data_IF_194090079157
#
_entry.id   IF_194090079157
#
_cell.length_a   1.000
_cell.length_b   1.000
_cell.length_c   1.000
_cell.angle_alpha   90.00
_cell.angle_beta   90.00
_cell.angle_gamma   90.00
#
_symmetry.space_group_name_H-M   'P 1'
#
loop_
_entity.id
_entity.type
_entity.pdbx_description
1 polymer ?
#
# COMPACT_ATOMS: atom_id res chain seq x y z
N UNK A 1 24.72 10.83 32.21
CA UNK A 1 24.64 11.21 31.35
C UNK A 1 23.86 10.81 30.09
N UNK A 2 23.16 10.01 30.10
CA UNK A 2 22.65 8.96 28.32
C UNK A 2 22.13 10.22 28.02
N UNK A 3 22.59 10.50 27.04
CA UNK A 3 21.95 11.69 25.89
C UNK A 3 21.57 10.85 24.84
N UNK A 4 19.67 10.80 25.08
CA UNK A 4 19.04 10.37 23.95
C UNK A 4 19.91 10.41 22.44
N UNK A 5 19.65 9.05 22.02
CA UNK A 5 20.06 9.06 20.83
C UNK A 5 18.52 8.77 19.70
N UNK A 6 18.38 9.42 18.94
CA UNK A 6 17.24 9.21 17.79
C UNK A 6 17.79 8.52 16.62
N UNK A 7 17.27 7.33 16.40
CA UNK A 7 17.45 6.74 15.03
C UNK A 7 16.24 7.12 13.71
N UNK A 8 16.15 7.66 13.20
CA UNK A 8 15.15 8.03 12.44
C UNK A 8 15.31 6.79 11.05
N UNK A 9 14.49 5.75 11.28
CA UNK A 9 14.00 4.57 10.65
C UNK A 9 12.93 5.13 9.56
N UNK A 10 13.32 5.05 8.56
CA UNK A 10 12.72 5.19 7.06
C UNK A 10 11.30 4.30 6.84
N UNK A 11 10.62 3.90 7.86
CA UNK A 11 9.82 2.87 7.05
C UNK A 11 9.16 3.22 6.13
N UNK A 12 9.36 2.59 5.06
CA UNK A 12 8.42 2.43 4.24
C UNK A 12 7.19 1.56 3.72
N UNK A 13 6.25 1.72 3.69
CA UNK A 13 4.76 1.02 4.06
C UNK A 13 5.06 -0.37 3.80
N UNK A 14 4.66 -0.83 4.81
CA UNK A 14 4.81 -2.57 4.92
C UNK A 14 3.54 -2.89 3.78
N UNK A 15 3.75 -2.66 2.74
CA UNK A 15 2.82 -3.09 1.50
C UNK A 15 3.13 -5.10 1.36
N UNK A 16 3.44 -5.75 2.52
CA UNK A 16 3.49 -7.11 2.53
C UNK A 16 4.48 -7.39 1.96
N UNK A 17 6.07 -7.66 2.70
CA UNK A 17 7.29 -8.07 2.44
C UNK A 17 7.74 -7.53 0.75
N UNK A 18 6.91 -6.84 0.17
CA UNK A 18 7.47 -6.57 -1.21
C UNK A 18 8.00 -5.40 -0.78
N UNK A 19 9.98 -5.67 -1.42
CA UNK A 19 10.49 -4.64 -0.94
C UNK A 19 11.25 -4.28 -2.28
N UNK A 20 11.22 -4.49 -3.43
CA UNK A 20 11.16 -3.97 -4.93
C UNK A 20 9.65 -3.47 -5.71
N UNK A 21 9.64 -2.28 -5.68
CA UNK A 21 8.65 -1.99 -6.31
C UNK A 21 9.09 -0.88 -7.97
N UNK A 22 7.84 -0.76 -8.93
CA UNK A 22 8.20 -0.30 -10.02
C UNK A 22 8.20 1.33 -9.76
N UNK A 23 8.77 2.13 -10.52
CA UNK A 23 8.59 3.74 -10.29
C UNK A 23 7.60 4.35 -11.30
N UNK A 24 6.28 4.85 -11.29
CA UNK A 24 5.59 5.47 -11.80
C UNK A 24 6.09 6.40 -12.59
N UNK A 25 6.79 6.39 -14.02
CA UNK A 25 7.61 7.76 -14.85
C UNK A 25 6.87 8.59 -15.62
N UNK A 26 5.43 8.31 -16.02
CA UNK A 26 4.47 8.71 -16.64
C UNK A 26 2.85 7.96 -16.19
N UNK A 27 1.98 9.54 -16.11
CA UNK A 27 0.50 8.89 -15.83
C UNK A 27 -0.13 10.39 -16.78
N UNK A 28 -0.80 9.70 -18.09
CA UNK A 28 -1.91 10.25 -18.92
C UNK A 28 -2.66 9.63 -19.35
N UNK A 29 -4.02 10.52 -19.43
CA UNK A 29 -4.96 10.31 -19.62
C UNK A 29 -4.82 10.29 -20.62
N UNK A 30 -5.59 9.00 -21.63
CA UNK A 30 -5.39 8.76 -22.73
C UNK A 30 -7.40 9.27 -23.41
N UNK A 31 -8.15 9.05 -22.47
CA UNK A 31 -9.71 9.13 -23.00
C UNK A 31 -10.30 9.79 -21.49
N UNK A 32 -10.74 10.43 -21.30
CA UNK A 32 -11.51 11.50 -20.60
C UNK A 32 -12.95 10.69 -19.83
N UNK A 33 -13.86 10.92 -18.20
CA UNK A 33 -14.29 10.71 -18.14
C UNK A 33 -15.88 11.12 -18.99
N UNK A 34 -16.68 10.38 -19.55
CA UNK A 34 -17.68 10.59 -20.14
C UNK A 34 -19.12 9.92 -20.27
N UNK A 35 -20.31 10.46 -20.49
CA UNK A 35 -21.51 9.28 -20.84
C UNK A 35 -21.01 8.30 -21.52
N UNK A 36 -20.02 7.85 -21.93
CA UNK A 36 -19.63 6.45 -22.90
C UNK A 36 -18.85 5.69 -22.26
N UNK A 37 -18.43 6.16 -20.97
CA UNK A 37 -17.19 5.33 -20.34
C UNK A 37 -16.78 6.01 -19.33
N UNK A 38 -15.64 4.93 -18.70
CA UNK A 38 -14.70 5.49 -17.61
C UNK A 38 -13.45 5.91 -18.33
N UNK A 39 -12.84 6.98 -17.42
CA UNK A 39 -11.48 7.52 -17.60
C UNK A 39 -10.25 6.33 -18.52
N UNK A 40 -9.46 6.44 -19.06
CA UNK A 40 -8.81 5.71 -18.84
C UNK A 40 -7.04 6.76 -19.22
N UNK A 41 -6.34 5.59 -18.53
CA UNK A 41 -4.85 5.81 -18.39
C UNK A 41 -3.39 5.52 -19.37
N UNK A 42 -2.62 5.89 -19.86
CA UNK A 42 -1.66 5.38 -20.09
C UNK A 42 -0.32 5.43 -19.08
N UNK A 43 0.14 4.32 -18.41
CA UNK A 43 1.08 4.73 -17.58
C UNK A 43 2.31 3.50 -17.75
N UNK A 44 3.81 4.63 -17.49
CA UNK A 44 4.88 4.27 -17.87
C UNK A 44 5.25 3.75 -16.48
N UNK A 45 6.11 2.90 -16.51
CA UNK A 45 6.74 1.93 -15.42
C UNK A 45 8.08 1.72 -15.32
N UNK A 46 9.20 2.10 -14.53
CA UNK A 46 10.14 1.36 -14.83
C UNK A 46 10.58 0.59 -13.88
N UNK A 47 10.43 -0.75 -14.07
CA UNK A 47 10.88 -1.91 -13.55
C UNK A 47 12.09 -1.40 -12.19
N UNK A 48 12.10 -2.34 -11.26
CA UNK A 48 12.81 -2.52 -10.36
C UNK A 48 14.35 -2.99 -11.13
N UNK A 49 15.69 -2.70 -10.36
CA UNK A 49 16.61 -3.07 -11.03
C UNK A 49 16.92 -4.57 -11.25
N UNK A 50 17.05 -5.33 -12.49
CA UNK A 50 17.23 -6.44 -12.32
C UNK A 50 16.10 -7.66 -12.58
N UNK A 51 14.89 -7.03 -12.86
CA UNK A 51 13.71 -7.19 -13.65
C UNK A 51 13.46 -7.24 -15.17
N UNK A 52 13.43 -7.82 -15.81
CA UNK A 52 12.52 -7.98 -17.47
C UNK A 52 11.67 -8.60 -17.59
N UNK A 53 10.73 -8.00 -18.77
CA UNK A 53 9.40 -8.38 -18.99
C UNK A 53 9.71 -8.37 -20.77
N UNK A 54 8.45 -9.44 -21.59
CA UNK A 54 7.97 -9.72 -22.89
C UNK A 54 7.19 -8.64 -22.97
N UNK A 55 6.64 -8.49 -23.70
CA UNK A 55 5.26 -8.43 -24.72
C UNK A 55 4.31 -9.56 -24.93
N UNK A 56 3.22 -9.47 -23.73
CA UNK A 56 2.00 -10.19 -23.50
C UNK A 56 2.79 -11.21 -22.20
N UNK A 57 3.46 -10.63 -21.53
CA UNK A 57 3.28 -10.52 -19.89
C UNK A 57 2.66 -9.63 -19.34
N UNK A 58 2.23 -10.10 -17.47
CA UNK A 58 1.10 -9.27 -17.03
C UNK A 58 2.37 -8.57 -15.62
N UNK A 59 1.62 -7.17 -15.48
CA UNK A 59 2.30 -6.88 -14.33
C UNK A 59 1.00 -6.57 -13.36
N UNK A 60 1.77 -7.63 -12.49
CA UNK A 60 0.44 -7.33 -10.98
C UNK A 60 1.10 -6.02 -10.23
N UNK A 61 0.13 -5.40 -9.68
CA UNK A 61 -0.46 -4.02 -9.01
C UNK A 61 -1.03 -4.59 -7.74
N UNK A 62 -0.20 -3.87 -6.22
CA UNK A 62 -0.80 -4.03 -5.32
C UNK A 62 -1.05 -2.45 -4.94
N UNK A 63 -2.59 -2.29 -4.58
CA UNK A 63 -3.61 -1.18 -4.65
C UNK A 63 -3.49 -0.83 -3.22
N UNK A 64 -3.48 0.31 -3.05
CA UNK A 64 -4.33 0.45 -1.56
C UNK A 64 -5.62 1.43 -1.49
N UNK A 65 -5.87 1.02 -0.34
CA UNK A 65 -7.11 1.90 -0.23
C UNK A 65 -7.32 3.13 -0.30
N UNK A 66 -8.53 3.83 -0.45
CA UNK A 66 -8.36 5.50 -0.79
C UNK A 66 -8.38 6.25 0.86
N UNK A 67 -7.57 7.00 0.68
CA UNK A 67 -6.83 7.73 2.44
C UNK A 67 -8.37 7.98 3.04
N UNK A 68 -9.44 8.67 2.30
CA UNK A 68 -11.01 9.49 2.98
C UNK A 68 -11.36 8.09 3.38
N UNK A 69 -11.63 6.74 2.59
CA UNK A 69 -12.01 5.54 3.04
C UNK A 69 -11.22 4.88 4.50
N UNK A 70 -9.90 5.02 4.51
CA UNK A 70 -9.33 4.65 5.77
C UNK A 70 -9.81 5.43 6.92
N UNK A 71 -9.67 6.71 7.10
CA UNK A 71 -9.88 7.82 7.86
C UNK A 71 -11.59 7.59 8.23
N UNK A 72 -12.39 7.28 6.91
CA UNK A 72 -13.95 7.35 7.66
C UNK A 72 -14.21 5.73 8.48
N UNK A 73 -13.58 4.52 8.00
CA UNK A 73 -13.96 3.27 8.93
C UNK A 73 -13.14 3.33 10.82
N UNK A 74 -11.64 4.34 10.59
CA UNK A 74 -10.31 4.32 11.48
C UNK A 74 -11.75 5.63 12.44
N UNK A 75 -12.54 6.76 11.92
CA UNK A 75 -13.70 7.12 12.93
C UNK A 75 -14.90 6.18 12.86
N UNK A 76 -15.13 5.47 12.64
CA UNK A 76 -16.11 4.56 12.58
C UNK A 76 -16.23 4.22 13.89
N UNK A 77 -14.46 3.26 14.14
CA UNK A 77 -14.34 2.24 15.32
C UNK A 77 -13.46 3.21 16.68
N UNK A 78 -13.42 4.61 16.64
CA UNK A 78 -13.13 5.29 17.38
C UNK A 78 -11.32 5.18 17.17
N UNK A 79 -10.56 4.81 16.19
CA UNK A 79 -9.45 4.27 16.46
C UNK A 79 -8.70 5.59 15.90
N UNK A 80 -7.26 5.63 16.28
CA UNK A 80 -6.05 6.58 15.81
C UNK A 80 -5.49 5.98 14.90
N UNK A 81 -4.73 6.39 13.74
CA UNK A 81 -4.19 6.27 12.55
C UNK A 81 -2.76 5.69 13.02
N UNK A 82 -2.37 5.76 14.61
CA UNK A 82 -1.22 5.41 14.95
C UNK A 82 -1.52 4.34 16.27
N UNK A 83 -3.02 3.81 16.39
CA UNK A 83 -3.49 3.14 17.13
C UNK A 83 -2.51 1.42 16.88
N UNK A 84 -2.29 0.75 17.72
CA UNK A 84 -1.79 -0.59 16.98
C UNK A 84 -2.19 -1.77 17.13
N UNK A 85 -2.48 -2.33 16.81
CA UNK A 85 -3.60 -3.78 16.21
C UNK A 85 -2.27 -4.43 16.02
N UNK A 86 -3.12 -5.75 17.27
CA UNK A 86 -2.11 -7.35 16.92
C UNK A 86 -3.31 -7.87 16.64
N UNK A 87 -2.92 -9.26 15.62
CA UNK A 87 -4.09 -9.80 14.88
C UNK A 87 -2.82 -11.03 15.26
N UNK A 88 -3.54 -11.92 15.69
CA UNK A 88 -3.38 -13.76 16.09
C UNK A 88 -4.59 -14.35 15.30
N UNK A 89 -4.10 -15.47 14.80
CA UNK A 89 -4.45 -16.47 13.56
C UNK A 89 -3.94 -17.60 13.96
N UNK A 90 -4.56 -18.76 14.31
CA UNK A 90 -4.59 -20.39 14.31
C UNK A 90 -4.26 -20.97 12.87
N UNK A 91 -4.64 -20.48 11.95
CA UNK A 91 -5.15 -20.74 10.35
C UNK A 91 -4.07 -19.54 9.23
N UNK A 92 -3.44 -19.70 8.19
CA UNK A 92 -2.77 -19.27 7.46
C UNK A 92 -3.35 -18.07 7.00
N UNK A 93 -2.59 -16.83 6.82
CA UNK A 93 -3.83 -15.94 6.56
C UNK A 93 -2.62 -14.91 6.33
N UNK A 94 -2.58 -13.75 5.42
CA UNK A 94 -2.11 -12.49 4.57
C UNK A 94 -2.12 -11.72 5.25
N UNK A 95 -2.61 -11.14 6.49
CA UNK A 95 -2.75 -10.62 7.85
C UNK A 95 -1.26 -11.11 8.48
N UNK A 96 -0.24 -9.45 8.87
CA UNK A 96 0.65 -9.91 10.09
C UNK A 96 0.39 -10.16 11.37
N UNK A 97 0.66 -11.23 11.46
CA UNK A 97 0.34 -11.85 12.49
C UNK A 97 1.43 -11.82 13.82
N UNK A 98 0.88 -11.65 14.64
CA UNK A 98 1.89 -11.66 16.33
C UNK A 98 3.02 -10.83 16.30
N UNK A 99 2.94 -9.84 15.08
CA UNK A 99 3.32 -8.28 15.38
C UNK A 99 2.23 -6.92 15.59
N UNK A 100 2.93 -6.38 16.46
CA UNK A 100 1.66 -4.94 16.11
C UNK A 100 2.21 -3.87 14.90
N UNK A 101 1.36 -3.54 14.46
CA UNK A 101 0.97 -2.87 13.51
C UNK A 101 -0.19 -1.90 13.53
N UNK A 102 0.17 -0.74 12.95
CA UNK A 102 -0.67 0.48 13.15
C UNK A 102 -2.10 0.21 12.21
N UNK A 103 -3.35 0.50 12.58
CA UNK A 103 -4.48 0.29 12.18
C UNK A 103 -4.68 1.31 11.26
N UNK A 104 -3.98 2.04 10.49
CA UNK A 104 -4.03 2.99 9.46
C UNK A 104 -3.00 2.08 8.51
N UNK A 105 -2.14 1.05 8.84
CA UNK A 105 -1.80 0.29 7.67
C UNK A 105 -1.97 -1.06 7.21
N UNK A 106 -3.05 -1.58 8.47
CA UNK A 106 -3.46 -2.25 8.04
C UNK A 106 -4.57 -2.50 7.30
N UNK A 107 -5.49 -1.18 7.43
CA UNK A 107 -6.78 -0.95 6.80
C UNK A 107 -6.54 -0.43 5.48
N UNK A 108 -4.97 0.46 5.26
CA UNK A 108 -4.64 0.80 4.20
C UNK A 108 -4.51 -0.30 2.90
N UNK A 109 -3.86 -1.05 3.39
CA UNK A 109 -3.21 -2.53 2.37
C UNK A 109 -3.33 -4.02 2.75
N UNK A 110 -4.39 -4.12 3.83
CA UNK A 110 -4.41 -5.70 3.83
C UNK A 110 -5.76 -6.01 3.88
N UNK A 111 -6.76 -5.53 3.68
CA UNK A 111 -8.25 -5.80 3.97
C UNK A 111 -9.01 -4.47 2.37
N UNK A 112 -10.20 -5.16 1.84
CA UNK A 112 -10.85 -4.42 0.71
C UNK A 112 -12.13 -4.16 1.87
#
# INVERSE_FOLDING_TARGET
DEKLSIEIVNVTRNLGQIRDFGTVLQNKILVEASEIGPMKRHIEIKLPKGQTYRSGDYLAVLPTNPIETVFRVLKQFQLNTNSQIKIASSTHTFFPTNSPMSAFDILSGYVE
#
